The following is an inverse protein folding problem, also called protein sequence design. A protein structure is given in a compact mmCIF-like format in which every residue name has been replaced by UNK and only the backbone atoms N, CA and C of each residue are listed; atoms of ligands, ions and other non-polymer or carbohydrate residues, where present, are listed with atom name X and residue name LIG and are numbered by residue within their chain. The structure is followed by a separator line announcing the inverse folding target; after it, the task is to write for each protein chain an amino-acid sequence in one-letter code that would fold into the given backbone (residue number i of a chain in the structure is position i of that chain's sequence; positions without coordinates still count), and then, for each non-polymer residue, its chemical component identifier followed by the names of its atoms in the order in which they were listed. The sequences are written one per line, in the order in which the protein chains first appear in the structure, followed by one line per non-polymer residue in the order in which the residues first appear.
data_IF_258929538350
#
_entry.id   IF_258929538350
#
_cell.length_a   1.000
_cell.length_b   1.000
_cell.length_c   1.000
_cell.angle_alpha   90.00
_cell.angle_beta   90.00
_cell.angle_gamma   90.00
#
_symmetry.space_group_name_H-M   'P 1'
#
loop_
_entity.id
_entity.type
_entity.pdbx_description
1 polymer ?
#
# COMPACT_ATOMS: atom_id res chain seq x y z
N UNK A 1 -17.30 -11.58 74.32
CA UNK A 1 -18.30 -11.78 73.24
C UNK A 1 -17.26 -12.29 71.69
N UNK A 2 -17.41 -13.52 71.17
CA UNK A 2 -16.53 -14.61 70.43
C UNK A 2 -16.76 -14.12 69.14
N UNK A 3 -16.81 -13.52 68.02
CA UNK A 3 -17.29 -13.37 66.75
C UNK A 3 -16.80 -14.01 65.96
N UNK A 4 -17.40 -15.74 65.51
CA UNK A 4 -16.92 -16.78 64.81
C UNK A 4 -16.69 -15.84 63.51
N UNK A 5 -15.99 -16.34 62.64
CA UNK A 5 -15.18 -16.13 60.95
C UNK A 5 -15.54 -17.48 60.35
N UNK A 6 -16.02 -17.39 59.88
CA UNK A 6 -16.54 -18.81 58.93
C UNK A 6 -15.56 -18.58 57.10
N UNK A 7 -15.13 -19.09 57.00
CA UNK A 7 -13.86 -19.62 55.71
C UNK A 7 -14.89 -20.11 54.37
N UNK A 8 -14.94 -18.58 53.34
CA UNK A 8 -15.48 -19.37 52.72
C UNK A 8 -14.77 -20.22 51.25
N UNK A 9 -15.02 -21.01 50.97
CA UNK A 9 -14.29 -21.89 50.23
C UNK A 9 -14.27 -21.86 49.03
N UNK A 10 -13.32 -21.08 48.66
CA UNK A 10 -13.41 -21.17 46.65
C UNK A 10 -12.73 -22.20 46.39
N UNK A 11 -13.77 -23.31 45.26
CA UNK A 11 -13.36 -24.19 44.68
C UNK A 11 -13.17 -24.16 43.61
N UNK A 12 -12.38 -24.62 42.94
CA UNK A 12 -11.36 -23.70 42.01
C UNK A 12 -11.70 -25.89 40.89
N UNK A 13 -12.39 -25.27 39.98
CA UNK A 13 -12.73 -26.39 39.06
C UNK A 13 -11.99 -26.04 37.75
N UNK A 14 -10.72 -26.92 38.05
CA UNK A 14 -10.04 -27.08 36.57
C UNK A 14 -10.41 -27.46 35.45
N UNK A 15 -11.18 -27.15 34.54
CA UNK A 15 -11.91 -27.44 33.35
C UNK A 15 -10.99 -27.64 32.58
N UNK A 16 -10.52 -28.37 31.80
CA UNK A 16 -9.36 -29.22 30.98
C UNK A 16 -10.71 -29.02 29.41
N UNK A 17 -10.40 -27.59 28.70
CA UNK A 17 -11.24 -28.05 27.37
C UNK A 17 -10.14 -27.84 26.18
N UNK A 18 -10.20 -28.51 25.67
CA UNK A 18 -9.58 -29.21 24.13
C UNK A 18 -9.32 -27.55 23.56
N UNK A 19 -8.14 -28.12 22.71
CA UNK A 19 -7.95 -27.16 21.93
C UNK A 19 -8.71 -26.57 20.54
N UNK A 20 -9.53 -25.98 20.38
CA UNK A 20 -10.19 -25.82 19.24
C UNK A 20 -9.87 -24.10 18.66
N UNK A 21 -9.58 -24.65 17.29
CA UNK A 21 -9.47 -23.21 16.65
C UNK A 21 -9.78 -21.68 16.91
N UNK A 22 -9.67 -20.83 17.97
CA UNK A 22 -10.49 -19.51 18.78
C UNK A 22 -10.58 -18.85 17.44
N UNK A 23 -11.17 -18.88 16.62
CA UNK A 23 -11.87 -17.72 15.81
C UNK A 23 -12.47 -16.75 17.17
N UNK A 24 -11.27 -15.89 17.72
CA UNK A 24 -11.95 -14.91 18.39
C UNK A 24 -12.81 -13.88 17.65
N UNK A 25 -13.78 -14.03 17.76
CA UNK A 25 -14.42 -12.61 17.16
C UNK A 25 -13.73 -11.28 17.32
N UNK A 26 -13.24 -10.91 16.48
CA UNK A 26 -12.68 -9.32 16.87
C UNK A 26 -14.30 -9.06 17.06
N UNK A 27 -14.07 -8.08 18.16
CA UNK A 27 -15.39 -7.12 18.56
C UNK A 27 -15.13 -6.10 17.45
N UNK A 28 -16.04 -5.95 17.01
CA UNK A 28 -16.03 -4.90 15.65
C UNK A 28 -16.23 -3.51 16.94
N UNK A 29 -14.86 -2.69 16.02
CA UNK A 29 -14.74 -1.50 16.51
C UNK A 29 -15.23 -0.51 15.90
N UNK A 30 -16.25 0.01 16.03
CA UNK A 30 -17.40 0.52 15.37
C UNK A 30 -17.64 0.66 13.98
N UNK A 31 -18.00 0.28 13.39
CA UNK A 31 -17.71 0.53 12.02
C UNK A 31 -16.86 -0.52 10.87
N UNK A 32 -15.36 -0.52 11.59
CA UNK A 32 -14.74 -1.61 10.21
C UNK A 32 -15.40 -2.67 10.35
N UNK A 33 -15.54 -3.31 8.63
CA UNK A 33 -15.90 -4.79 8.98
C UNK A 33 -14.71 -5.15 7.84
N UNK A 34 -13.96 -6.08 8.91
CA UNK A 34 -13.03 -7.26 7.96
C UNK A 34 -13.94 -8.62 8.18
N UNK A 35 -13.86 -9.41 6.48
CA UNK A 35 -14.66 -11.02 6.73
C UNK A 35 -13.19 -11.70 5.86
N UNK A 36 -12.70 -12.90 6.59
CA UNK A 36 -12.14 -13.36 5.74
C UNK A 36 -10.73 -12.98 5.21
N UNK A 37 -10.30 -11.86 5.29
CA UNK A 37 -9.28 -10.96 5.11
C UNK A 37 -9.51 -9.86 4.01
N UNK A 38 -11.07 -9.82 4.08
CA UNK A 38 -11.61 -8.32 3.36
C UNK A 38 -12.19 -7.73 3.70
N UNK A 39 -12.10 -6.51 3.62
CA UNK A 39 -11.85 -4.89 4.29
C UNK A 39 -13.30 -4.55 3.30
N UNK A 40 -14.07 -4.45 3.68
CA UNK A 40 -15.51 -3.84 3.38
C UNK A 40 -16.12 -3.08 3.65
N UNK A 41 -15.92 -2.46 4.83
CA UNK A 41 -16.00 -0.86 5.61
C UNK A 41 -14.59 -0.51 6.61
N UNK A 42 -14.99 0.82 6.59
CA UNK A 42 -13.86 1.51 7.16
C UNK A 42 -14.25 3.12 7.55
N UNK A 43 -15.20 3.38 8.63
CA UNK A 43 -15.79 4.87 8.28
C UNK A 43 -14.52 5.70 8.94
N UNK A 44 -14.74 6.69 7.95
CA UNK A 44 -13.79 7.66 8.09
C UNK A 44 -13.20 8.48 9.29
N UNK A 45 -14.12 8.13 10.41
CA UNK A 45 -14.17 8.82 11.83
C UNK A 45 -13.14 8.07 12.17
N UNK A 46 -12.75 6.70 12.07
CA UNK A 46 -12.08 5.99 12.97
C UNK A 46 -10.35 5.52 12.63
N UNK A 47 -10.28 7.02 11.29
CA UNK A 47 -9.02 6.87 11.09
C UNK A 47 -8.38 7.94 12.18
N UNK A 48 -6.82 7.72 12.76
CA UNK A 48 -6.25 8.42 13.76
C UNK A 48 -5.79 9.72 13.32
N UNK A 49 -6.22 10.41 14.07
CA UNK A 49 -5.71 11.77 14.18
C UNK A 49 -4.31 12.04 12.95
N UNK A 50 -3.43 11.51 12.83
CA UNK A 50 -2.35 10.95 12.13
C UNK A 50 -2.85 10.68 10.83
N UNK A 51 -3.54 10.31 10.53
CA UNK A 51 -4.32 10.00 8.98
C UNK A 51 -3.87 8.40 8.63
N UNK A 52 -2.97 8.26 9.61
CA UNK A 52 -2.37 6.07 9.31
C UNK A 52 -3.92 5.31 9.80
N UNK A 53 -3.74 4.56 8.28
CA UNK A 53 -4.56 2.75 9.10
C UNK A 53 -3.43 1.53 8.45
N UNK A 54 -3.89 1.18 9.81
CA UNK A 54 -3.05 -0.23 9.63
C UNK A 54 -3.90 -1.37 9.12
N UNK A 55 -3.36 -1.93 8.39
CA UNK A 55 -4.34 -3.08 7.85
C UNK A 55 -3.56 -4.75 7.79
N UNK A 56 -2.97 -4.84 9.03
CA UNK A 56 -2.27 -6.33 9.15
C UNK A 56 -2.60 -7.39 7.90
N UNK A 57 -3.94 -7.91 8.49
CA UNK A 57 -4.41 -9.07 8.33
C UNK A 57 -5.52 -9.12 6.91
N UNK A 58 -5.59 -7.80 6.25
CA UNK A 58 -6.13 -7.57 5.02
C UNK A 58 -5.65 -8.24 4.06
N UNK A 59 -5.95 -8.60 3.13
CA UNK A 59 -5.61 -9.25 2.09
C UNK A 59 -6.41 -8.99 0.70
N UNK A 60 -7.37 -7.91 0.47
CA UNK A 60 -8.54 -7.18 0.01
C UNK A 60 -8.86 -6.46 0.57
N UNK A 61 -8.89 -5.08 -0.16
CA UNK A 61 -10.11 -3.77 0.23
C UNK A 61 -10.94 -3.89 -0.93
N UNK A 62 -12.31 -4.12 -0.25
CA UNK A 62 -13.77 -3.97 -1.28
C UNK A 62 -13.51 -2.39 -2.20
N UNK A 63 -14.66 -2.13 -3.01
CA UNK A 63 -14.61 -1.05 -3.47
C UNK A 63 -15.18 0.06 -2.85
N UNK A 64 -14.77 1.11 -2.94
CA UNK A 64 -14.94 2.78 -2.43
C UNK A 64 -14.79 2.40 -0.82
N UNK A 65 -14.31 1.98 -0.57
CA UNK A 65 -13.90 1.61 1.27
C UNK A 65 -13.52 2.97 1.56
N UNK A 66 -12.56 3.62 0.47
CA UNK A 66 -11.55 5.05 1.17
C UNK A 66 -12.09 6.39 0.21
N UNK A 67 -12.91 5.94 -0.66
CA UNK A 67 -13.40 6.97 -1.72
C UNK A 67 -13.84 8.44 -0.88
N UNK A 68 -13.15 9.21 -1.17
CA UNK A 68 -13.03 10.71 -0.96
C UNK A 68 -12.55 11.10 0.50
N UNK A 69 -12.29 9.84 0.90
CA UNK A 69 -11.17 10.34 2.43
C UNK A 69 -10.62 11.66 2.59
N UNK A 70 -10.63 12.38 3.17
CA UNK A 70 -9.83 13.73 3.26
C UNK A 70 -8.80 13.40 4.49
N UNK A 71 -8.97 12.67 5.36
CA UNK A 71 -8.16 12.80 6.62
C UNK A 71 -7.20 11.58 6.65
N UNK A 72 -7.05 10.35 5.52
CA UNK A 72 -6.24 9.07 5.04
C UNK A 72 -5.07 10.11 4.42
N UNK A 73 -4.27 9.57 5.44
CA UNK A 73 -2.61 10.09 4.31
C UNK A 73 -2.11 8.61 4.44
N UNK A 74 -2.04 7.47 5.21
CA UNK A 74 -1.17 6.06 5.17
C UNK A 74 -2.16 5.32 5.38
N UNK A 75 -1.82 4.06 4.51
CA UNK A 75 -2.21 2.95 4.40
C UNK A 75 -0.94 1.94 4.50
N UNK A 76 -0.90 1.34 5.34
CA UNK A 76 0.06 0.39 5.68
C UNK A 76 -0.79 -1.34 5.40
N UNK A 77 -0.31 -2.49 4.41
CA UNK A 77 -1.34 -3.19 4.40
C UNK A 77 -0.23 -4.15 3.86
N UNK A 78 0.23 -5.12 4.41
CA UNK A 78 1.76 -5.81 3.73
C UNK A 78 1.17 -7.14 3.32
N UNK A 79 0.03 -7.50 3.44
CA UNK A 79 -0.36 -8.86 3.32
C UNK A 79 -1.44 -8.21 1.86
N UNK A 80 -1.70 -7.07 1.29
CA UNK A 80 -2.48 -6.85 0.53
C UNK A 80 -2.61 -7.63 -1.18
N UNK A 81 -3.38 -8.15 -1.83
CA UNK A 81 -3.18 -8.73 -2.97
C UNK A 81 -4.22 -8.37 -3.79
N UNK A 82 -5.18 -7.85 -3.51
CA UNK A 82 -6.56 -6.82 -4.39
C UNK A 82 -6.81 -5.62 -3.60
N UNK A 83 -7.25 -4.80 -4.78
CA UNK A 83 -8.10 -3.46 -4.07
C UNK A 83 -8.76 -3.30 -5.53
N UNK A 84 -9.93 -2.93 -4.97
CA UNK A 84 -11.11 -2.97 -5.46
C UNK A 84 -11.37 -1.79 -6.07
N UNK A 85 -12.56 -1.57 -7.01
CA UNK A 85 -12.67 -0.02 -7.69
C UNK A 85 -12.68 0.85 -7.13
N UNK A 86 -12.57 1.96 -7.48
CA UNK A 86 -12.26 3.31 -6.98
C UNK A 86 -11.87 3.50 -5.36
N UNK A 87 -11.04 2.16 -5.11
CA UNK A 87 -11.15 1.99 -3.35
C UNK A 87 -10.30 3.51 -2.51
N UNK A 88 -9.93 4.05 -3.14
CA UNK A 88 -9.40 5.11 -2.78
C UNK A 88 -9.17 6.63 -3.82
N UNK A 89 -10.30 6.62 -4.69
CA UNK A 89 -10.69 7.32 -5.35
C UNK A 89 -11.07 9.23 -4.85
N UNK A 90 -10.59 9.82 -4.90
CA UNK A 90 -10.58 11.56 -4.25
C UNK A 90 -10.26 11.18 -3.00
N UNK A 91 -9.24 9.99 -2.45
CA UNK A 91 -8.85 9.94 -1.45
C UNK A 91 -7.45 11.28 -1.28
N UNK A 92 -7.03 11.82 0.16
CA UNK A 92 -5.83 12.23 0.62
C UNK A 92 -4.80 11.22 0.81
N UNK A 93 -4.65 10.55 -0.04
CA UNK A 93 -3.94 9.04 0.01
C UNK A 93 -2.07 9.73 -0.22
N UNK A 94 -1.49 9.32 0.78
CA UNK A 94 0.02 10.64 0.24
C UNK A 94 1.41 9.28 0.21
N UNK A 95 0.79 7.89 1.19
CA UNK A 95 1.40 7.03 1.27
C UNK A 95 1.14 5.48 1.34
N UNK A 96 1.57 4.78 0.39
CA UNK A 96 0.84 3.28 0.48
C UNK A 96 1.95 2.43 0.84
N UNK A 97 1.95 1.52 1.83
CA UNK A 97 3.09 0.37 1.83
C UNK A 97 2.01 -0.60 1.87
N UNK A 98 3.16 -1.60 1.14
CA UNK A 98 2.66 -2.85 0.59
C UNK A 98 3.85 -3.91 1.18
N UNK A 99 3.54 -5.14 0.95
CA UNK A 99 4.39 -6.18 1.20
C UNK A 99 4.86 -6.60 -0.06
N UNK A 100 5.54 -7.56 -0.65
CA UNK A 100 6.41 -8.39 -1.23
C UNK A 100 5.36 -8.86 -2.63
N UNK A 101 4.04 -8.89 -2.87
CA UNK A 101 3.08 -8.94 -3.53
C UNK A 101 2.31 -7.37 -4.35
N UNK A 102 2.60 -7.71 -5.26
CA UNK A 102 1.99 -6.62 -6.15
C UNK A 102 0.43 -6.67 -6.79
N UNK A 103 -0.40 -5.85 -5.98
CA UNK A 103 -1.43 -6.40 -5.66
C UNK A 103 -2.22 -6.12 -7.26
N UNK A 104 -3.83 -6.65 -7.63
CA UNK A 104 -4.36 -6.22 -8.49
C UNK A 104 -5.16 -4.97 -8.23
N UNK A 105 -5.38 -4.46 -9.16
CA UNK A 105 -6.23 -2.87 -8.86
C UNK A 105 -7.89 -3.21 -9.64
N UNK A 106 -8.72 -2.73 -8.87
CA UNK A 106 -10.09 -2.25 -9.82
C UNK A 106 -9.61 -0.88 -10.48
N UNK A 107 -10.97 -0.87 -11.72
CA UNK A 107 -11.06 0.47 -12.34
C UNK A 107 -10.96 1.80 -10.80
N UNK A 108 -10.24 3.03 -11.75
CA UNK A 108 -10.30 4.30 -10.89
C UNK A 108 -9.78 3.91 -9.58
N UNK A 109 -8.87 3.19 -8.84
CA UNK A 109 -8.70 3.11 -7.82
C UNK A 109 -7.73 3.80 -7.04
N UNK A 110 -7.15 4.79 -7.47
CA UNK A 110 -5.91 5.60 -7.34
C UNK A 110 -6.87 7.08 -7.67
N UNK A 111 -7.53 7.34 -8.41
CA UNK A 111 -8.06 8.04 -9.46
C UNK A 111 -8.05 9.52 -8.55
N UNK A 112 -7.77 10.68 -9.01
CA UNK A 112 -7.86 11.51 -8.10
C UNK A 112 -7.40 12.28 -6.52
N UNK A 113 -6.33 10.86 -6.74
CA UNK A 113 -5.68 10.90 -5.25
C UNK A 113 -4.78 11.80 -5.94
N UNK A 114 -3.64 12.10 -4.70
CA UNK A 114 -2.62 12.92 -4.79
C UNK A 114 -1.27 12.27 -5.44
N UNK A 115 -0.70 13.26 -6.60
CA UNK A 115 0.20 12.95 -7.50
C UNK A 115 1.84 13.18 -6.76
N UNK A 116 2.02 13.40 -5.80
CA UNK A 116 2.86 13.60 -4.45
C UNK A 116 2.84 12.00 -3.52
N UNK A 117 2.45 10.82 -4.06
CA UNK A 117 1.94 10.06 -2.63
C UNK A 117 3.38 8.90 -3.42
N UNK A 118 3.70 8.61 -2.28
CA UNK A 118 5.24 7.31 -2.27
C UNK A 118 4.77 6.07 -2.14
N UNK A 119 4.50 5.18 -2.38
CA UNK A 119 5.30 3.33 -2.84
C UNK A 119 5.85 3.21 -1.62
N UNK A 120 5.88 2.58 -1.14
CA UNK A 120 6.47 1.64 0.40
C UNK A 120 6.53 0.06 0.02
N UNK A 121 7.74 0.02 -0.37
CA UNK A 121 7.68 -1.87 -0.53
C UNK A 121 9.08 -2.39 -0.12
N UNK A 122 8.94 -3.52 0.20
CA UNK A 122 10.09 -4.62 0.18
C UNK A 122 11.63 -3.99 -0.59
N UNK A 123 12.36 -3.64 -0.49
CA UNK A 123 13.92 -3.17 -0.98
C UNK A 123 14.36 -4.10 -2.16
N UNK A 124 14.27 -5.55 -1.95
CA UNK A 124 13.90 -6.09 -2.88
C UNK A 124 12.89 -6.60 -4.00
N UNK A 125 12.06 -5.51 -3.88
CA UNK A 125 10.71 -5.52 -4.83
C UNK A 125 10.70 -3.72 -5.30
N UNK A 126 11.20 -3.88 -5.28
CA UNK A 126 11.29 -1.65 -6.37
C UNK A 126 10.74 -2.20 -7.51
N UNK A 127 11.75 -2.90 -8.26
CA UNK A 127 11.54 -3.38 -9.28
C UNK A 127 10.30 -4.01 -10.02
N UNK A 128 9.93 -4.94 -8.84
CA UNK A 128 8.50 -5.69 -9.47
C UNK A 128 7.06 -5.01 -9.48
N UNK A 129 7.23 -3.44 -8.42
CA UNK A 129 5.89 -2.54 -8.24
C UNK A 129 6.29 -1.22 -9.29
N UNK A 130 7.73 -1.32 -10.31
CA UNK A 130 7.46 -0.15 -10.81
C UNK A 130 6.74 0.25 -11.81
N UNK A 131 6.22 -0.87 -12.63
CA UNK A 131 4.89 -0.55 -13.39
C UNK A 131 3.24 -0.27 -12.63
N UNK A 132 3.04 -0.73 -11.71
CA UNK A 132 2.26 -0.54 -10.50
C UNK A 132 2.37 0.83 -10.05
N UNK A 133 3.65 1.39 -9.46
CA UNK A 133 3.54 2.73 -9.49
C UNK A 133 3.78 3.76 -10.15
N UNK A 134 4.03 3.39 -11.67
CA UNK A 134 3.54 4.32 -12.78
C UNK A 134 1.98 4.34 -13.16
N UNK A 135 1.84 3.17 -13.61
CA UNK A 135 0.07 3.04 -13.52
C UNK A 135 -0.81 3.82 -12.72
N UNK A 136 -0.50 4.03 -11.68
CA UNK A 136 -1.64 4.74 -10.51
C UNK A 136 -0.39 5.84 -10.19
N UNK A 137 0.27 6.17 -10.96
CA UNK A 137 0.83 7.77 -10.69
C UNK A 137 1.66 7.70 -9.33
N UNK A 138 1.76 6.97 -9.11
CA UNK A 138 3.10 7.40 -7.65
C UNK A 138 4.28 8.07 -8.23
N UNK A 139 4.45 8.71 -7.15
CA UNK A 139 6.09 9.88 -7.39
C UNK A 139 7.49 9.23 -7.04
N UNK A 140 7.33 8.17 -6.22
CA UNK A 140 8.46 7.25 -5.81
C UNK A 140 8.12 6.69 -5.16
N UNK A 141 8.98 5.74 -5.33
CA UNK A 141 9.37 4.03 -4.29
C UNK A 141 10.44 4.23 -3.47
N UNK A 142 9.42 4.33 -2.14
CA UNK A 142 10.66 4.14 -0.96
C UNK A 142 11.60 5.63 -0.62
N UNK A 143 10.67 6.63 -1.44
CA UNK A 143 11.32 7.76 -1.55
C UNK A 143 12.07 8.10 -2.62
N UNK A 144 12.54 6.95 -3.45
CA UNK A 144 13.46 7.28 -4.48
C UNK A 144 12.55 7.62 -5.94
N UNK A 145 12.89 7.89 -7.07
CA UNK A 145 12.55 8.35 -8.16
C UNK A 145 12.26 6.84 -8.99
N UNK A 146 10.98 6.43 -9.51
CA UNK A 146 10.05 5.18 -10.02
C UNK A 146 11.61 4.69 -11.19
N UNK A 147 11.95 3.51 -10.82
CA UNK A 147 12.88 2.73 -12.43
C UNK A 147 12.20 2.79 -13.88
N UNK A 148 13.13 3.62 -14.56
CA UNK A 148 12.69 3.64 -15.49
C UNK A 148 11.76 5.10 -15.65
N UNK A 149 11.65 5.91 -14.56
CA UNK A 149 11.10 7.40 -14.71
C UNK A 149 12.03 8.64 -14.84
N UNK A 150 13.30 8.30 -15.19
CA UNK A 150 14.61 9.45 -14.68
C UNK A 150 15.46 8.92 -15.97
N UNK A 151 16.20 9.86 -16.91
CA UNK A 151 17.30 9.45 -17.42
C UNK A 151 18.45 9.33 -16.88
N UNK A 152 18.70 7.58 -16.87
CA UNK A 152 20.01 7.07 -16.16
C UNK A 152 21.04 7.07 -17.53
N UNK A 153 22.06 7.15 -16.66
CA UNK A 153 23.77 7.01 -17.34
C UNK A 153 24.56 6.42 -16.47
N UNK A 154 24.88 5.05 -16.33
CA UNK A 154 25.81 4.12 -15.72
C UNK A 154 27.25 3.83 -16.70
N UNK A 155 28.51 4.40 -16.36
CA UNK A 155 29.88 4.51 -16.57
C UNK A 155 29.51 5.21 -18.35
N UNK A 156 29.00 5.77 -18.32
CA UNK A 156 28.67 6.63 -19.63
C UNK A 156 27.81 5.65 -20.88
N UNK A 157 27.35 4.69 -20.28
CA UNK A 157 26.36 4.42 -21.16
C UNK A 157 24.51 4.85 -20.78
N UNK A 158 24.11 5.26 -21.52
CA UNK A 158 22.82 5.21 -21.07
C UNK A 158 21.55 4.55 -21.45
N UNK A 159 21.21 4.04 -19.78
CA UNK A 159 20.51 2.58 -19.87
C UNK A 159 18.89 2.82 -19.88
N UNK A 160 18.17 4.41 -19.78
CA UNK A 160 17.42 4.32 -19.59
C UNK A 160 17.00 5.70 -20.19
N UNK A 161 16.09 6.24 -21.05
CA UNK A 161 15.41 7.32 -21.32
C UNK A 161 13.90 7.70 -21.24
N UNK A 162 13.26 7.98 -20.81
CA UNK A 162 11.69 7.92 -20.62
C UNK A 162 11.26 8.24 -21.72
N UNK A 163 9.84 7.83 -22.35
CA UNK A 163 9.63 8.40 -23.14
C UNK A 163 8.93 10.38 -23.36
N UNK A 164 8.44 10.60 -21.50
CA UNK A 164 8.15 11.92 -21.48
C UNK A 164 9.38 12.82 -21.27
N UNK A 165 10.13 12.50 -21.08
CA UNK A 165 11.32 13.31 -21.48
C UNK A 165 12.35 13.75 -22.78
N UNK A 166 10.99 12.90 -24.14
CA UNK A 166 11.48 13.28 -25.41
C UNK A 166 11.19 14.77 -25.77
N UNK A 167 11.64 15.37 -26.15
CA UNK A 167 11.34 16.65 -26.79
C UNK A 167 10.49 16.74 -28.09
N UNK A 168 9.29 17.89 -27.91
CA UNK A 168 8.16 17.80 -28.49
C UNK A 168 9.00 17.89 -30.17
N UNK A 169 10.53 18.30 -30.83
CA UNK A 169 11.24 18.52 -32.31
C UNK A 169 11.26 16.76 -32.24
N UNK A 170 11.57 15.79 -31.04
CA UNK A 170 12.19 14.37 -31.12
C UNK A 170 13.58 14.53 -31.25
N UNK A 171 14.27 15.44 -30.72
CA UNK A 171 15.64 15.19 -30.96
C UNK A 171 16.00 15.23 -29.48
N UNK A 172 16.86 14.05 -28.89
CA UNK A 172 17.47 13.71 -27.88
C UNK A 172 19.04 14.24 -28.14
N UNK A 173 19.05 15.34 -27.43
CA UNK A 173 20.43 15.42 -27.14
C UNK A 173 21.14 14.84 -26.16
N UNK A 174 22.62 14.22 -26.13
CA UNK A 174 22.91 13.61 -24.94
C UNK A 174 24.01 14.41 -24.38
N UNK A 175 24.24 14.58 -22.97
CA UNK A 175 25.62 15.41 -22.85
C UNK A 175 26.95 14.40 -23.17
N UNK A 176 27.95 15.32 -23.14
CA UNK A 176 29.39 14.82 -23.58
C UNK A 176 29.86 13.25 -22.95
N UNK A 177 29.61 13.11 -22.16
CA UNK A 177 30.01 11.98 -21.18
C UNK A 177 29.14 10.38 -20.98
N UNK A 178 28.08 10.54 -22.42
CA UNK A 178 27.61 9.11 -22.90
C UNK A 178 28.35 9.09 -23.93
N UNK A 179 28.79 7.71 -23.82
CA UNK A 179 29.66 7.22 -25.15
C UNK A 179 29.43 5.72 -25.98
N UNK A 180 27.93 5.41 -24.95
CA UNK A 180 27.42 4.22 -25.27
C UNK A 180 26.03 4.29 -24.94
N UNK A 181 25.12 3.86 -25.48
CA UNK A 181 23.18 3.63 -25.58
C UNK A 181 23.57 2.15 -25.84
N UNK A 182 22.40 1.60 -24.46
CA UNK A 182 21.81 0.21 -24.24
C UNK A 182 21.00 -0.10 -24.85
N UNK A 183 20.92 -1.48 -25.44
CA UNK A 183 19.93 -1.79 -26.10
C UNK A 183 18.64 -1.11 -25.68
N UNK A 184 17.76 -1.50 -26.48
CA UNK A 184 16.27 -0.83 -26.15
C UNK A 184 15.82 0.41 -25.71
N UNK A 185 16.92 1.07 -25.16
CA UNK A 185 16.46 2.40 -24.51
C UNK A 185 15.27 3.13 -25.48
N UNK A 186 15.45 3.18 -26.65
CA UNK A 186 14.52 3.98 -27.31
C UNK A 186 13.25 2.94 -28.17
N UNK A 187 13.11 1.85 -27.70
CA UNK A 187 11.86 0.81 -28.40
C UNK A 187 10.61 1.33 -28.21
N UNK A 188 10.50 2.01 -27.02
CA UNK A 188 9.26 2.49 -27.17
C UNK A 188 8.80 3.96 -27.40
N UNK A 189 9.87 5.01 -27.83
CA UNK A 189 9.69 5.93 -27.82
C UNK A 189 9.13 6.87 -29.17
N UNK A 190 8.34 5.76 -29.98
CA UNK A 190 7.54 6.19 -31.17
C UNK A 190 6.06 6.63 -31.06
#
# INVERSE_FOLDING_TARGET
MIKKFLPLALTLTLGLSSCSKTDTPVVPQSGITITSGVLSAYPEKEIAATGLVSLPEVTEISAKVFEGYKTLKTVKAPNLTKIGDAAFKGSALTSLELGATVPTTGDDAFEGTSEEKDLIVPADKVADFADFAKKHHFKTINGAPIPGTEIEIKDGVLVTYPIDKTPADGVVTLEATVTEIADGVFLDNT
#
